data_IF_493845610876
#
_entry.id   IF_493845610876
#
_cell.length_a   1.000
_cell.length_b   1.000
_cell.length_c   1.000
_cell.angle_alpha   90.00
_cell.angle_beta   90.00
_cell.angle_gamma   90.00
#
_symmetry.space_group_name_H-M   'P 1'
#
loop_
_entity.id
_entity.type
_entity.pdbx_description
1 polymer ?
#
# COMPACT_ATOMS: atom_id res chain seq x y z
N UNK A 1 17.96 -5.98 25.67
CA UNK A 1 16.57 -5.28 24.90
C UNK A 1 16.89 -6.36 23.04
N UNK A 2 16.49 -7.58 23.69
CA UNK A 2 16.84 -8.70 22.16
C UNK A 2 15.77 -8.38 21.01
N UNK A 3 16.75 -8.71 20.03
CA UNK A 3 16.09 -8.23 18.48
C UNK A 3 14.47 -8.78 17.64
N UNK A 4 13.88 -8.88 18.67
CA UNK A 4 12.77 -9.97 18.84
C UNK A 4 11.65 -9.09 18.50
N UNK A 5 11.09 -8.06 18.33
CA UNK A 5 9.95 -7.46 18.45
C UNK A 5 10.15 -6.44 17.23
N UNK A 6 10.86 -6.54 15.95
CA UNK A 6 11.15 -5.82 14.95
C UNK A 6 10.55 -6.94 13.67
N UNK A 7 9.44 -6.26 13.27
CA UNK A 7 8.56 -7.16 11.94
C UNK A 7 9.34 -6.62 10.79
N UNK A 8 9.17 -7.72 9.62
CA UNK A 8 9.07 -6.97 8.41
C UNK A 8 7.85 -7.32 8.13
N UNK A 9 7.17 -6.18 7.14
CA UNK A 9 6.00 -6.08 6.82
C UNK A 9 5.71 -5.46 5.49
N UNK A 10 4.90 -7.01 4.14
CA UNK A 10 5.18 -6.50 3.00
C UNK A 10 3.67 -5.82 2.97
N UNK A 11 3.89 -5.18 2.36
CA UNK A 11 1.77 -4.71 1.23
C UNK A 11 2.14 -4.62 -0.15
N UNK A 12 1.34 -5.44 -0.84
CA UNK A 12 0.96 -5.48 -1.83
C UNK A 12 -0.22 -4.50 -2.68
N UNK A 13 0.35 -3.84 -3.17
CA UNK A 13 -1.32 -3.08 -3.59
C UNK A 13 -1.59 -3.25 -5.23
N UNK A 14 -2.17 -3.79 -5.49
CA UNK A 14 -2.65 -4.38 -7.01
C UNK A 14 -3.75 -3.21 -7.48
N UNK A 15 -3.25 -2.81 -8.49
CA UNK A 15 -4.37 -1.62 -9.41
C UNK A 15 -4.94 -2.88 -10.55
N UNK A 16 -6.09 -2.58 -10.29
CA UNK A 16 -6.78 -3.24 -11.18
C UNK A 16 -7.48 -2.55 -12.66
N UNK A 17 -7.64 -2.99 -14.23
CA UNK A 17 -8.21 -2.27 -14.79
C UNK A 17 -6.74 -1.94 -15.93
N UNK A 18 -7.31 -2.19 -17.09
CA UNK A 18 -6.80 -1.78 -18.02
C UNK A 18 -5.55 -0.56 -18.16
N UNK A 19 -5.96 0.35 -18.29
CA UNK A 19 -5.44 1.80 -17.80
C UNK A 19 -4.09 1.44 -16.54
N UNK A 20 -5.06 1.46 -15.49
CA UNK A 20 -3.61 1.25 -14.59
C UNK A 20 -3.01 0.29 -14.50
N UNK A 21 -3.27 -1.03 -15.17
CA UNK A 21 -1.72 -1.89 -15.59
C UNK A 21 -0.89 -1.54 -16.76
N UNK A 22 -1.66 -0.64 -17.67
CA UNK A 22 -0.61 -0.05 -18.47
C UNK A 22 0.06 1.44 -18.01
N UNK A 23 -0.53 1.69 -16.75
CA UNK A 23 0.06 3.13 -16.21
C UNK A 23 1.55 2.79 -15.72
N UNK A 24 0.99 1.38 -14.67
CA UNK A 24 2.15 0.98 -14.21
C UNK A 24 2.88 -0.32 -15.17
N UNK A 25 2.83 -0.18 -15.94
CA UNK A 25 3.94 -0.80 -17.57
C UNK A 25 5.24 -0.84 -16.89
N UNK A 26 5.75 0.74 -16.44
CA UNK A 26 7.21 1.46 -16.26
C UNK A 26 7.30 1.75 -14.93
N UNK A 27 8.25 1.60 -13.49
CA UNK A 27 7.87 1.97 -12.60
C UNK A 27 9.13 3.96 -13.18
N UNK A 28 7.64 4.59 -13.06
CA UNK A 28 8.35 5.91 -13.34
C UNK A 28 8.20 6.80 -11.75
N UNK A 29 8.64 7.97 -11.91
CA UNK A 29 8.58 8.78 -10.45
C UNK A 29 6.97 9.36 -10.46
N UNK A 30 6.56 9.18 -11.73
CA UNK A 30 5.02 9.86 -11.89
C UNK A 30 3.90 8.62 -10.57
N UNK A 31 4.38 7.24 -11.53
CA UNK A 31 4.01 6.40 -10.66
C UNK A 31 4.49 6.02 -9.16
N UNK A 32 5.53 6.57 -8.82
CA UNK A 32 5.89 6.65 -7.50
C UNK A 32 5.16 7.47 -6.75
N UNK A 33 5.08 8.66 -6.96
CA UNK A 33 3.84 9.92 -6.49
C UNK A 33 2.68 9.33 -5.98
N UNK A 34 1.79 8.97 -7.38
CA UNK A 34 0.58 7.99 -7.24
C UNK A 34 0.77 7.02 -5.91
N UNK A 35 1.24 6.19 -6.02
CA UNK A 35 1.68 5.64 -4.67
C UNK A 35 1.64 5.72 -3.26
N UNK A 36 2.61 7.12 -3.33
CA UNK A 36 2.40 7.71 -2.25
C UNK A 36 1.39 7.98 -1.64
N UNK A 37 0.67 9.11 -2.92
CA UNK A 37 -0.82 9.29 -2.50
C UNK A 37 -1.63 8.82 -2.15
N UNK A 38 -1.50 7.54 -2.27
CA UNK A 38 -2.59 6.41 -2.36
C UNK A 38 -2.15 5.51 -0.61
N UNK A 39 -1.05 5.33 -0.56
CA UNK A 39 -0.43 5.09 0.96
C UNK A 39 -0.82 6.41 1.97
N UNK A 40 -0.89 7.99 1.44
CA UNK A 40 -1.13 9.05 2.37
C UNK A 40 -2.69 8.50 2.07
N UNK A 41 -3.46 8.41 1.70
CA UNK A 41 -5.01 8.05 2.10
C UNK A 41 -5.34 6.91 2.56
N UNK A 42 -4.59 5.72 2.54
CA UNK A 42 -4.89 4.62 3.53
C UNK A 42 -3.92 4.76 5.04
N UNK A 43 -3.41 5.60 5.67
CA UNK A 43 -2.78 6.29 6.50
C UNK A 43 -1.30 5.70 6.59
N UNK A 44 -0.66 4.79 5.44
CA UNK A 44 0.41 3.77 5.89
C UNK A 44 1.36 5.04 5.82
N UNK A 45 2.25 4.42 6.40
CA UNK A 45 4.15 5.31 6.53
C UNK A 45 4.46 5.24 5.58
N UNK A 46 5.55 6.28 4.78
CA UNK A 46 5.67 6.22 4.00
C UNK A 46 6.97 4.95 3.67
N UNK A 47 6.90 4.35 2.40
CA UNK A 47 8.10 3.52 2.53
C UNK A 47 9.33 4.29 2.31
N UNK A 48 10.94 4.11 2.12
CA UNK A 48 12.01 4.18 1.49
C UNK A 48 11.68 3.54 0.07
N UNK A 49 12.21 5.22 -0.77
CA UNK A 49 12.29 4.28 -2.40
C UNK A 49 12.73 3.47 -2.94
N UNK A 50 13.94 3.07 -1.86
CA UNK A 50 14.41 1.41 -1.91
C UNK A 50 13.89 -0.22 -1.96
N UNK A 51 12.82 0.29 -0.90
CA UNK A 51 11.49 -0.57 -0.89
C UNK A 51 10.15 -0.40 -1.32
N UNK A 52 10.09 -0.30 -2.64
CA UNK A 52 9.30 -0.02 -3.52
C UNK A 52 9.82 -0.38 -4.60
N UNK A 53 8.69 -1.88 -5.20
CA UNK A 53 9.16 -2.58 -6.25
C UNK A 53 7.85 -2.86 -7.32
N UNK A 54 8.29 -2.47 -8.33
CA UNK A 54 7.02 -2.75 -9.61
C UNK A 54 7.48 -4.27 -9.57
N UNK A 55 6.26 -5.46 -9.28
CA UNK A 55 6.96 -7.00 -9.33
C UNK A 55 5.78 -7.11 -10.83
N UNK A 56 4.94 -6.69 -11.00
CA UNK A 56 4.31 -7.02 -12.79
C UNK A 56 3.25 -5.70 -12.81
N UNK A 57 2.81 -5.42 -14.27
CA UNK A 57 1.98 -4.92 -14.18
C UNK A 57 0.54 -4.78 -13.41
N UNK A 58 0.65 -3.61 -12.87
CA UNK A 58 -0.09 -2.73 -11.97
C UNK A 58 -0.09 -3.49 -10.65
N UNK A 59 0.99 -4.02 -9.87
CA UNK A 59 1.57 -4.45 -8.46
C UNK A 59 2.57 -4.20 -8.07
N UNK A 60 2.40 -3.55 -7.03
CA UNK A 60 3.28 -2.62 -6.72
C UNK A 60 3.64 -3.58 -5.16
N UNK A 61 4.87 -3.46 -4.90
CA UNK A 61 5.38 -4.13 -3.68
C UNK A 61 5.58 -2.87 -2.11
N UNK A 62 5.38 -2.45 -1.57
CA UNK A 62 6.09 -1.97 -0.46
C UNK A 62 6.50 -2.28 0.99
N UNK A 63 7.68 -2.62 0.67
CA UNK A 63 8.45 -2.95 2.21
C UNK A 63 8.44 -2.10 3.27
N UNK A 64 8.48 -2.73 4.75
CA UNK A 64 8.88 -1.33 5.92
C UNK A 64 9.64 -2.75 6.45
N UNK A 65 10.84 -2.26 7.06
CA UNK A 65 11.45 -2.97 8.28
C UNK A 65 11.75 -2.76 9.17
N UNK A 66 11.61 -3.61 10.21
CA UNK A 66 11.73 -2.70 11.48
C UNK A 66 10.72 -2.61 12.27
N UNK A 67 9.67 -3.09 11.89
CA UNK A 67 8.05 -2.14 12.27
C UNK A 67 7.88 -3.21 13.84
N UNK A 68 7.65 -1.85 14.52
CA UNK A 68 7.32 -2.75 15.76
C UNK A 68 6.11 -3.23 15.84
N UNK A 69 5.81 -4.15 16.42
CA UNK A 69 4.97 -5.09 16.82
C UNK A 69 3.55 -4.28 17.10
N UNK A 70 3.45 -3.48 18.02
CA UNK A 70 2.19 -2.12 18.41
C UNK A 70 1.99 -1.18 16.84
N UNK A 71 2.57 -0.83 15.55
CA UNK A 71 2.24 -0.01 14.44
C UNK A 71 1.67 -1.09 13.76
N UNK A 72 2.13 -2.09 13.47
CA UNK A 72 1.57 -3.32 12.32
C UNK A 72 0.24 -3.55 12.97
N UNK A 73 -0.85 -3.34 14.23
CA UNK A 73 -1.61 -3.66 15.10
C UNK A 73 -2.77 -2.26 14.47
N UNK A 74 -1.78 -1.04 14.23
CA UNK A 74 -2.38 0.16 14.08
C UNK A 74 -2.97 0.13 12.51
N UNK A 75 -1.80 0.03 11.71
CA UNK A 75 -1.96 0.18 10.17
C UNK A 75 -2.96 -1.07 9.59
N UNK A 76 -3.24 -2.46 10.01
CA UNK A 76 -4.09 -3.51 9.72
C UNK A 76 -5.57 -2.76 10.35
N UNK A 77 -5.66 -2.10 11.17
CA UNK A 77 -7.20 -1.57 11.96
C UNK A 77 -7.57 -0.26 10.65
N UNK A 78 -6.67 0.47 10.30
CA UNK A 78 -6.89 1.38 9.31
C UNK A 78 -6.92 0.87 8.19
N UNK A 79 -5.97 -0.11 7.83
CA UNK A 79 -6.42 -0.76 6.13
C UNK A 79 -7.92 -1.16 6.02
N UNK A 80 -8.22 -1.84 6.94
CA UNK A 80 -9.84 -2.73 7.41
C UNK A 80 -10.84 -1.69 6.85
N UNK A 81 -10.60 -0.94 8.35
CA UNK A 81 -11.37 0.55 8.12
C UNK A 81 -11.87 1.28 6.61
N UNK A 82 -10.55 1.54 6.30
CA UNK A 82 -10.83 2.11 4.83
C UNK A 82 -11.31 1.43 3.69
N UNK A 83 -10.47 0.14 3.08
CA UNK A 83 -11.10 -0.93 2.77
C UNK A 83 -12.20 -1.01 2.90
N UNK A 84 -13.06 -1.01 4.31
CA UNK A 84 -14.53 -1.08 4.09
C UNK A 84 -15.52 -0.17 3.82
N UNK A 85 -15.05 1.19 3.92
CA UNK A 85 -15.44 2.46 3.60
C UNK A 85 -15.23 2.67 2.30
N UNK A 86 -14.08 2.68 1.41
CA UNK A 86 -13.89 2.13 0.12
C UNK A 86 -14.85 1.00 -0.77
N UNK A 87 -15.26 -0.03 0.05
CA UNK A 87 -16.54 -0.94 -0.58
C UNK A 87 -17.46 -0.09 -0.63
N UNK A 88 -17.87 0.33 0.45
CA UNK A 88 -19.08 0.70 1.03
C UNK A 88 -19.88 2.20 0.27
N UNK A 89 -18.48 2.66 -0.14
CA UNK A 89 -18.94 4.05 -0.86
C UNK A 89 -19.40 3.70 -2.72
N UNK A 90 -18.27 2.55 -3.12
CA UNK A 90 -18.63 2.18 -4.32
C UNK A 90 -19.88 1.32 -4.33
N UNK A 91 -20.07 0.48 -3.49
CA UNK A 91 -21.73 -0.08 -3.35
C UNK A 91 -22.92 1.49 -3.31
N UNK A 92 -22.37 1.95 -2.40
CA UNK A 92 -23.60 3.44 -2.43
C UNK A 92 -23.45 4.14 -3.88
N UNK A 93 -22.75 3.94 -4.79
CA UNK A 93 -22.83 5.15 -6.01
C UNK A 93 -23.48 3.82 -6.80
N UNK A 94 -23.17 2.26 -7.14
CA UNK A 94 -24.31 2.02 -7.99
C UNK A 94 -26.12 1.03 -7.53
N UNK A 95 -26.44 1.82 -6.66
CA UNK A 95 -27.63 1.95 -6.27
C UNK A 95 -28.29 3.02 -6.92
#
# INVERSE_FOLDING_TARGET
MSAADSLEVKVYIRYQGLKATQYFTKFTWESMVEVREDLTALKLPQPKKENVNLLSHGCVECVWQNVPYNQVRWCFWCLVTKIVTLILVHMYYLL
#
